data_IF_750040444012
#
_entry.id   IF_750040444012
#
_cell.length_a   1.000
_cell.length_b   1.000
_cell.length_c   1.000
_cell.angle_alpha   90.00
_cell.angle_beta   90.00
_cell.angle_gamma   90.00
#
_symmetry.space_group_name_H-M   'P 1'
#
loop_
_entity.id
_entity.type
_entity.pdbx_description
1 polymer ?
#
# COMPACT_ATOMS: atom_id res chain seq x y z
N UNK A 1 27.98 -0.85 -12.44
CA UNK A 1 27.70 -0.72 -10.71
C UNK A 1 26.37 0.09 -10.72
N UNK A 2 25.51 0.38 -9.77
CA UNK A 2 24.29 0.42 -9.56
C UNK A 2 24.20 2.32 -9.55
N UNK A 3 22.96 2.77 -10.17
CA UNK A 3 23.21 3.99 -10.58
C UNK A 3 23.03 4.54 -9.00
N UNK A 4 23.15 5.21 -7.72
CA UNK A 4 22.88 5.86 -6.53
C UNK A 4 21.65 6.27 -6.86
N UNK A 5 21.07 7.39 -7.36
CA UNK A 5 20.32 7.99 -7.65
C UNK A 5 19.37 6.80 -8.27
N UNK A 6 19.43 6.02 -8.95
CA UNK A 6 18.08 5.13 -9.14
C UNK A 6 17.62 4.34 -8.19
N UNK A 7 18.49 3.67 -7.04
CA UNK A 7 18.63 3.35 -5.78
C UNK A 7 17.89 3.99 -4.93
N UNK A 8 18.06 5.27 -4.93
CA UNK A 8 17.64 6.23 -3.74
C UNK A 8 15.92 6.73 -4.28
N UNK A 9 15.74 6.70 -5.65
CA UNK A 9 14.06 7.13 -6.09
C UNK A 9 13.56 5.53 -5.85
N UNK A 10 13.27 4.87 -5.82
CA UNK A 10 13.40 3.43 -5.56
C UNK A 10 13.11 3.21 -4.30
N UNK A 11 13.99 3.99 -3.26
CA UNK A 11 14.00 4.19 -1.57
C UNK A 11 12.74 5.07 -1.38
N UNK A 12 12.80 5.82 -1.99
CA UNK A 12 12.02 6.80 -1.67
C UNK A 12 10.34 6.60 -2.25
N UNK A 13 10.55 5.92 -2.93
CA UNK A 13 9.23 5.66 -3.56
C UNK A 13 8.43 4.40 -2.73
N UNK A 14 9.20 3.78 -2.34
CA UNK A 14 8.69 2.82 -1.30
C UNK A 14 8.40 3.41 0.32
N UNK A 15 9.33 4.08 0.42
CA UNK A 15 8.97 5.38 2.07
C UNK A 15 7.89 6.01 1.88
N UNK A 16 7.70 6.68 0.80
CA UNK A 16 6.35 7.33 0.86
C UNK A 16 5.20 6.23 0.35
N UNK A 17 5.14 5.43 -0.03
CA UNK A 17 4.02 4.38 -0.16
C UNK A 17 3.81 3.87 1.05
N UNK A 18 4.68 3.26 1.99
CA UNK A 18 5.22 3.17 3.38
C UNK A 18 4.15 3.70 4.14
N UNK A 19 4.56 5.28 4.27
CA UNK A 19 3.74 6.38 5.03
C UNK A 19 2.38 6.77 5.10
N UNK A 20 2.01 6.40 3.78
CA UNK A 20 0.95 6.28 3.04
C UNK A 20 -0.04 5.33 3.70
N UNK A 21 0.11 3.77 3.91
CA UNK A 21 -0.29 2.91 4.12
C UNK A 21 -0.48 3.04 5.47
N UNK A 22 0.14 3.85 6.12
CA UNK A 22 0.22 4.01 7.67
C UNK A 22 -0.45 5.06 8.38
N UNK A 23 -0.81 5.63 7.54
CA UNK A 23 -1.52 6.72 7.55
C UNK A 23 -3.20 5.92 7.32
N UNK A 24 -3.02 5.57 6.22
CA UNK A 24 -4.63 4.59 5.70
C UNK A 24 -4.76 3.53 7.02
N UNK A 25 -4.15 2.88 7.06
CA UNK A 25 -4.12 1.97 8.52
C UNK A 25 -4.86 2.47 9.59
N UNK A 26 -4.06 3.55 10.40
CA UNK A 26 -4.67 4.06 11.45
C UNK A 26 -5.71 4.98 11.49
N UNK A 27 -6.70 5.50 10.02
CA UNK A 27 -7.84 6.16 9.62
C UNK A 27 -8.67 4.56 9.74
N UNK A 28 -8.11 3.28 9.28
CA UNK A 28 -9.02 2.25 9.50
C UNK A 28 -9.42 1.84 11.14
N UNK A 29 -8.39 2.34 11.77
CA UNK A 29 -7.91 1.72 13.58
C UNK A 29 -9.36 2.53 13.96
N UNK A 30 -9.26 3.93 13.71
CA UNK A 30 -10.29 5.16 14.08
C UNK A 30 -11.39 4.98 14.12
N UNK A 31 -11.80 3.78 13.02
CA UNK A 31 -13.19 3.55 12.48
C UNK A 31 -13.43 2.07 13.56
N UNK A 32 -12.46 1.06 13.49
CA UNK A 32 -12.97 0.25 14.58
C UNK A 32 -13.28 0.64 15.85
N UNK A 33 -12.82 1.66 16.55
CA UNK A 33 -13.59 2.11 17.65
C UNK A 33 -15.20 2.21 17.73
N UNK A 34 -15.70 2.04 16.51
CA UNK A 34 -17.53 2.10 16.33
C UNK A 34 -17.56 0.52 16.36
N UNK A 35 -17.38 -0.08 16.73
CA UNK A 35 -18.23 -1.54 16.50
C UNK A 35 -18.85 -2.18 17.98
N UNK A 36 -18.62 -1.24 18.88
CA UNK A 36 -19.44 -1.12 20.56
C UNK A 36 -20.72 -0.14 20.43
N UNK A 37 -20.64 0.38 19.64
CA UNK A 37 -22.07 1.37 19.07
C UNK A 37 -23.16 0.35 18.71
N UNK A 38 -23.26 -0.80 17.94
CA UNK A 38 -24.05 -1.84 18.19
C UNK A 38 -25.09 -1.86 19.08
N UNK A 39 -24.98 -1.84 20.57
CA UNK A 39 -25.62 -2.12 21.53
C UNK A 39 -26.18 -1.05 21.90
N UNK A 40 -26.38 0.43 21.51
CA UNK A 40 -26.89 1.71 21.95
C UNK A 40 -27.37 2.77 20.92
N UNK A 41 -28.73 3.05 20.74
CA UNK A 41 -29.04 4.45 20.45
C UNK A 41 -29.10 4.76 18.59
N UNK A 42 -30.22 4.47 18.34
CA UNK A 42 -30.72 4.36 17.39
C UNK A 42 -31.34 6.06 16.75
N UNK A 43 -30.17 6.75 16.49
CA UNK A 43 -30.22 8.51 16.22
C UNK A 43 -29.29 8.06 14.89
N UNK A 44 -30.06 9.51 13.93
CA UNK A 44 -29.77 9.13 12.58
C UNK A 44 -28.35 10.12 12.30
N UNK A 45 -27.34 10.38 13.25
CA UNK A 45 -26.25 10.93 12.78
C UNK A 45 -25.40 9.84 13.16
N UNK A 46 -25.20 9.20 13.47
CA UNK A 46 -24.27 7.90 13.23
C UNK A 46 -24.07 7.65 12.21
N UNK A 47 -25.07 8.02 11.13
CA UNK A 47 -24.68 7.69 9.29
C UNK A 47 -23.74 8.33 9.15
N UNK A 48 -23.98 9.43 8.90
CA UNK A 48 -23.56 10.57 8.20
C UNK A 48 -21.38 10.50 8.51
N UNK A 49 -21.22 10.63 10.09
CA UNK A 49 -19.85 10.48 10.30
C UNK A 49 -19.40 9.02 9.91
N UNK A 50 -20.31 7.69 9.67
CA UNK A 50 -19.74 6.55 8.93
C UNK A 50 -18.96 6.94 7.35
N UNK A 51 -20.23 7.85 6.57
CA UNK A 51 -19.63 8.13 5.49
C UNK A 51 -18.68 8.33 4.87
N UNK A 52 -18.20 9.93 5.76
CA UNK A 52 -17.24 10.53 5.50
C UNK A 52 -15.80 9.94 6.14
N UNK A 53 -15.50 8.70 7.40
CA UNK A 53 -14.41 7.61 6.96
C UNK A 53 -14.41 6.86 6.62
N UNK A 54 -15.88 6.20 5.71
CA UNK A 54 -15.37 5.17 4.69
C UNK A 54 -14.40 6.09 3.34
N UNK A 55 -15.19 7.57 3.43
CA UNK A 55 -14.78 8.21 1.77
C UNK A 55 -13.66 8.06 2.74
N UNK A 56 -12.57 8.72 3.59
CA UNK A 56 -11.48 9.20 4.05
C UNK A 56 -10.70 7.77 3.75
N UNK A 57 -11.00 6.71 3.92
CA UNK A 57 -10.45 5.02 3.58
C UNK A 57 -9.82 5.11 1.80
N UNK A 58 -11.30 5.33 1.62
CA UNK A 58 -11.35 5.27 -0.12
C UNK A 58 -10.17 6.31 -0.48
N UNK A 59 -10.04 7.39 -0.44
CA UNK A 59 -9.23 8.01 -0.79
C UNK A 59 -8.36 8.22 -0.75
N UNK A 60 -7.81 7.52 0.57
CA UNK A 60 -5.89 7.04 1.14
C UNK A 60 -6.37 5.41 -0.09
N UNK A 61 -6.88 4.99 -0.16
CA UNK A 61 -6.69 3.39 -1.11
C UNK A 61 -6.77 3.93 -2.63
N UNK A 62 -7.27 4.96 -2.72
CA UNK A 62 -6.84 5.44 -4.20
C UNK A 62 -5.58 6.16 -4.29
N UNK A 63 -5.11 7.18 -3.43
CA UNK A 63 -3.67 7.17 -3.21
C UNK A 63 -2.40 5.91 -2.65
N UNK A 64 -2.74 5.39 -2.25
CA UNK A 64 -1.75 3.65 -1.82
C UNK A 64 -1.66 3.44 -3.64
N UNK A 65 -2.85 3.33 -4.42
CA UNK A 65 -2.93 2.81 -5.76
C UNK A 65 -1.93 3.46 -6.91
N UNK A 66 -1.76 4.88 -6.27
CA UNK A 66 -1.39 5.88 -6.82
C UNK A 66 0.60 5.75 -6.67
N UNK A 67 0.51 5.31 -5.45
CA UNK A 67 2.20 5.56 -5.16
C UNK A 67 2.69 3.99 -5.20
N UNK A 68 1.62 3.09 -5.08
CA UNK A 68 2.31 1.54 -5.55
C UNK A 68 2.50 1.47 -7.05
N UNK A 69 1.95 2.19 -8.05
CA UNK A 69 2.25 2.56 -9.49
C UNK A 69 3.59 2.84 -9.70
N UNK A 70 3.79 4.17 -8.91
CA UNK A 70 4.93 4.70 -8.92
C UNK A 70 6.38 4.21 -8.32
N UNK A 71 6.02 3.34 -7.42
CA UNK A 71 7.51 2.32 -6.87
C UNK A 71 7.14 1.08 -7.83
N UNK A 72 6.63 0.25 -8.40
CA UNK A 72 6.54 -0.33 -9.17
C UNK A 72 7.48 0.00 -10.32
N UNK A 73 7.29 1.11 -10.67
CA UNK A 73 7.57 2.12 -11.70
C UNK A 73 9.69 1.87 -11.41
N UNK A 74 9.39 2.82 -10.27
CA UNK A 74 11.21 3.02 -10.35
C UNK A 74 11.91 1.82 -9.88
N UNK A 75 11.25 0.44 -9.03
CA UNK A 75 11.77 -0.41 -9.06
C UNK A 75 11.88 -1.09 -10.44
N UNK A 76 11.24 -1.00 -11.56
CA UNK A 76 11.27 -1.33 -12.65
C UNK A 76 12.46 -0.28 -13.21
N UNK A 77 12.38 0.32 -13.38
CA UNK A 77 13.75 1.57 -13.77
C UNK A 77 14.81 1.09 -13.25
N UNK A 78 14.96 0.86 -12.07
CA UNK A 78 16.19 0.48 -11.41
C UNK A 78 16.73 -0.69 -11.72
N UNK A 79 15.89 -1.89 -12.34
CA UNK A 79 16.18 -3.05 -13.25
C UNK A 79 16.87 -2.85 -14.43
N UNK A 80 15.99 -2.06 -15.52
CA UNK A 80 16.31 -1.62 -16.76
C UNK A 80 18.20 -1.22 -16.36
N UNK A 81 18.20 -0.57 -15.69
CA UNK A 81 19.69 0.06 -15.59
C UNK A 81 20.57 -1.44 -14.67
N UNK A 82 20.30 -2.23 -14.55
CA UNK A 82 20.55 -3.47 -14.46
C UNK A 82 21.26 -4.98 -15.66
N UNK A 83 20.21 -5.10 -15.99
CA UNK A 83 20.03 -5.97 -17.52
C UNK A 83 21.05 -5.43 -18.56
N UNK A 84 21.70 -3.96 -18.24
CA UNK A 84 22.46 -4.04 -19.25
C UNK A 84 24.03 -4.62 -18.87
N UNK A 85 23.99 -4.94 -17.85
CA UNK A 85 25.43 -5.27 -16.57
C UNK A 85 24.74 -7.11 -16.85
N UNK A 86 23.97 -7.76 -16.73
CA UNK A 86 23.80 -8.87 -15.86
C UNK A 86 22.07 -9.63 -15.65
N UNK A 87 22.32 -10.47 -16.67
CA UNK A 87 21.07 -11.60 -16.83
C UNK A 87 19.51 -11.49 -15.64
N UNK A 88 18.68 -11.24 -15.89
CA UNK A 88 17.70 -10.53 -14.64
C UNK A 88 16.62 -11.15 -14.78
N UNK A 89 16.01 -12.38 -15.53
CA UNK A 89 14.97 -12.97 -15.60
C UNK A 89 14.01 -12.98 -14.34
N UNK A 90 14.62 -12.78 -13.26
CA UNK A 90 14.39 -13.37 -12.07
C UNK A 90 13.50 -11.71 -11.22
N UNK A 91 14.24 -11.25 -11.31
CA UNK A 91 13.40 -9.74 -10.46
C UNK A 91 12.55 -9.45 -10.97
N UNK A 92 12.09 -9.14 -12.13
CA UNK A 92 10.85 -8.21 -12.61
C UNK A 92 9.66 -9.08 -12.54
N UNK A 93 10.21 -10.60 -12.42
CA UNK A 93 8.39 -11.69 -12.21
C UNK A 93 8.61 -11.32 -10.70
N UNK A 94 9.49 -11.27 -10.09
CA UNK A 94 9.81 -11.47 -8.17
C UNK A 94 8.18 -9.78 -8.24
N UNK A 95 9.08 -8.51 -8.79
CA UNK A 95 8.85 -7.26 -8.50
C UNK A 95 7.04 -7.36 -9.26
N UNK A 96 6.68 -7.68 -10.31
CA UNK A 96 5.45 -7.80 -10.59
C UNK A 96 4.19 -8.80 -10.02
N UNK A 97 5.01 -9.83 -10.22
CA UNK A 97 4.13 -10.96 -8.87
C UNK A 97 3.69 -10.21 -7.79
N UNK A 98 4.85 -9.96 -7.23
CA UNK A 98 4.58 -9.16 -5.53
C UNK A 98 3.59 -8.24 -5.77
N UNK A 99 3.52 -7.45 -6.56
CA UNK A 99 2.63 -5.71 -6.55
C UNK A 99 1.43 -6.17 -7.01
N UNK A 100 1.13 -7.28 -8.07
CA UNK A 100 0.00 -7.54 -8.71
C UNK A 100 -0.63 -8.37 -7.59
N UNK A 101 0.20 -9.05 -6.44
CA UNK A 101 -0.96 -10.37 -5.70
C UNK A 101 -1.07 -9.04 -4.57
N UNK A 102 -0.82 -7.79 -4.24
CA UNK A 102 -0.58 -7.30 -3.19
C UNK A 102 -1.93 -6.41 -3.72
N UNK A 103 -1.98 -5.57 -5.05
CA UNK A 103 -3.18 -4.78 -5.28
C UNK A 103 -4.65 -5.94 -5.43
N UNK A 104 -4.26 -6.96 -5.99
CA UNK A 104 -5.40 -7.85 -5.93
C UNK A 104 -6.01 -8.26 -4.97
N UNK A 105 -4.90 -8.15 -3.92
CA UNK A 105 -5.18 -8.43 -2.42
C UNK A 105 -6.03 -7.35 -2.02
N UNK A 106 -5.96 -6.34 -2.27
CA UNK A 106 -6.76 -4.58 -1.98
C UNK A 106 -7.94 -4.67 -2.74
N UNK A 107 -8.50 -5.23 -3.45
CA UNK A 107 -9.15 -4.96 -4.95
C UNK A 107 -10.51 -5.72 -4.65
N UNK A 108 -10.93 -5.88 -3.79
CA UNK A 108 -12.52 -6.12 -3.04
C UNK A 108 -13.05 -5.55 -2.40
N UNK A 109 -14.42 -5.32 -2.80
CA UNK A 109 -15.71 -4.13 -1.72
C UNK A 109 -15.64 -4.96 -0.45
N UNK A 110 -14.78 -4.34 0.59
CA UNK A 110 -14.19 -5.74 2.13
C UNK A 110 -14.41 -4.86 3.40
N UNK A 111 -14.89 -5.02 3.83
CA UNK A 111 -15.35 -4.72 5.26
C UNK A 111 -13.58 -4.20 5.79
N UNK A 112 -13.76 -2.79 6.73
CA UNK A 112 -12.77 -2.23 7.04
C UNK A 112 -11.39 -3.08 7.61
N UNK A 113 -12.46 -4.43 8.21
CA UNK A 113 -11.46 -4.87 9.46
C UNK A 113 -10.14 -5.66 7.90
N UNK A 114 -11.23 -6.28 7.04
CA UNK A 114 -9.91 -7.13 6.19
C UNK A 114 -9.29 -5.68 5.17
N UNK A 115 -9.62 -4.48 4.16
CA UNK A 115 -8.75 -3.53 4.09
C UNK A 115 -7.90 -3.61 4.88
N UNK A 116 -7.83 -3.38 6.47
CA UNK A 116 -6.77 -3.02 7.19
C UNK A 116 -5.72 -4.48 7.45
N UNK A 117 -5.96 -5.51 7.09
CA UNK A 117 -5.46 -6.56 7.34
C UNK A 117 -4.72 -7.02 5.91
N UNK A 118 -4.83 -6.10 4.65
CA UNK A 118 -4.65 -6.34 3.41
C UNK A 118 -3.44 -4.95 3.37
N UNK A 119 -3.57 -4.23 4.37
CA UNK A 119 -2.62 -2.82 4.09
C UNK A 119 -1.88 -3.73 5.11
N UNK A 120 -1.99 -4.04 6.11
CA UNK A 120 -0.37 -4.57 6.94
C UNK A 120 0.06 -5.61 5.69
N UNK A 121 -0.47 -6.31 5.15
CA UNK A 121 0.17 -7.23 4.50
C UNK A 121 1.13 -6.93 3.42
N UNK A 122 0.52 -5.28 2.37
CA UNK A 122 1.06 -4.72 1.37
C UNK A 122 2.43 -3.90 2.29
N UNK A 123 2.22 -3.52 3.30
CA UNK A 123 3.30 -2.58 4.70
C UNK A 123 4.31 -3.79 4.67
N UNK A 124 3.66 -4.87 4.78
CA UNK A 124 5.03 -5.76 5.05
C UNK A 124 6.01 -6.50 4.43
N UNK A 125 4.98 -6.38 2.96
CA UNK A 125 6.25 -6.47 1.56
C UNK A 125 6.83 -5.47 0.98
N UNK A 126 6.54 -3.96 1.36
CA UNK A 126 7.04 -3.00 0.98
C UNK A 126 8.67 -2.52 2.24
N UNK A 127 8.48 -3.11 2.99
CA UNK A 127 9.47 -3.10 4.35
C UNK A 127 10.33 -4.91 3.69
N UNK A 128 9.93 -5.29 3.30
CA UNK A 128 10.62 -6.31 2.79
C UNK A 128 11.56 -6.07 1.75
N UNK A 129 11.00 -5.39 0.42
CA UNK A 129 11.70 -5.09 -0.58
C UNK A 129 13.05 -3.56 -0.18
N UNK A 130 12.23 -2.88 0.67
CA UNK A 130 13.05 -1.67 1.11
C UNK A 130 14.74 -2.49 2.07
N UNK A 131 14.23 -3.47 2.38
CA UNK A 131 15.58 -4.18 3.40
C UNK A 131 16.09 -5.02 2.58
N UNK A 132 15.78 -5.10 1.20
CA UNK A 132 16.83 -5.62 -0.13
C UNK A 132 17.17 -4.84 -0.72
N UNK A 133 16.71 -3.63 -0.80
CA UNK A 133 17.63 -2.05 -1.20
C UNK A 133 18.74 -1.33 -0.44
N UNK A 134 18.88 -1.90 0.74
CA UNK A 134 20.06 -1.32 1.55
C UNK A 134 21.46 -2.37 1.75
#
# INVERSE_FOLDING_TARGET
>A
MLDSKEVREAKDALLDLRNEIDEVIKNTESARNWSIADIFAGSSIVGFVKRSKIKDINEGLEVIREKLAIAKKELGDLKLNLDEEISNTNYDFFVDVIFDNIFTDLRVDRDIKDVRENLYNLRKRVEEILKKLN
#
